data_IF_408576602988
#
_entry.id   IF_408576602988
#
_cell.length_a   1.000
_cell.length_b   1.000
_cell.length_c   1.000
_cell.angle_alpha   90.00
_cell.angle_beta   90.00
_cell.angle_gamma   90.00
#
_symmetry.space_group_name_H-M   'P 1'
#
loop_
_entity.id
_entity.type
_entity.pdbx_description
1 polymer ?
#
# COMPACT_ATOMS: atom_id res chain seq x y z
N UNK A 1 17.48 12.85 28.49
CA UNK A 1 16.65 12.18 28.16
C UNK A 1 16.81 10.98 27.76
N UNK A 2 16.40 9.86 28.14
CA UNK A 2 15.62 8.46 27.59
C UNK A 2 16.04 8.02 26.39
N UNK A 3 17.36 7.79 25.81
CA UNK A 3 17.55 7.59 24.26
C UNK A 3 15.96 6.25 24.03
N UNK A 4 15.25 7.23 22.94
CA UNK A 4 14.62 6.05 22.75
C UNK A 4 14.63 4.89 22.37
N UNK A 5 14.07 3.65 22.54
CA UNK A 5 14.77 2.47 21.57
C UNK A 5 14.90 2.38 20.19
N UNK A 6 16.22 2.03 19.97
CA UNK A 6 16.56 2.12 18.06
C UNK A 6 15.58 1.55 17.67
N UNK A 7 14.86 2.03 16.61
CA UNK A 7 14.07 1.34 15.74
C UNK A 7 14.69 0.44 15.14
N UNK A 8 13.74 -0.82 15.12
CA UNK A 8 14.23 -1.95 14.29
C UNK A 8 14.49 -1.57 12.81
N UNK A 9 15.74 -1.92 12.08
CA UNK A 9 15.49 -1.80 10.75
C UNK A 9 14.16 -2.34 10.22
N UNK A 10 13.92 -2.28 8.78
CA UNK A 10 12.52 -2.79 8.20
C UNK A 10 13.35 -3.45 6.77
N UNK A 11 12.92 -4.86 6.80
CA UNK A 11 13.34 -5.07 5.32
C UNK A 11 12.28 -4.77 3.92
N UNK A 12 12.68 -4.68 2.94
CA UNK A 12 11.92 -4.55 1.69
C UNK A 12 12.39 -5.32 0.97
N UNK A 13 11.41 -5.56 -0.06
CA UNK A 13 12.08 -6.99 -1.15
C UNK A 13 12.68 -6.16 -2.36
N UNK A 14 12.38 -4.59 -2.49
CA UNK A 14 12.84 -4.30 -3.34
C UNK A 14 12.87 -2.45 -3.51
N UNK A 15 12.64 -1.88 -4.05
CA UNK A 15 12.67 -0.13 -4.27
C UNK A 15 11.10 0.21 -5.04
N UNK A 16 9.90 0.79 -4.46
CA UNK A 16 9.37 1.24 -5.35
C UNK A 16 9.32 1.50 -6.64
N UNK A 17 9.10 0.89 -7.96
CA UNK A 17 9.56 1.55 -9.38
C UNK A 17 9.45 3.10 -9.78
N UNK A 18 8.25 3.12 -9.57
CA UNK A 18 7.32 4.59 -9.32
C UNK A 18 7.07 5.22 -7.94
N UNK A 19 7.86 6.26 -8.03
CA UNK A 19 7.60 7.40 -6.28
C UNK A 19 6.35 8.23 -6.63
N UNK A 20 5.88 8.13 -7.25
CA UNK A 20 4.64 9.51 -7.54
C UNK A 20 3.44 8.97 -8.58
N UNK A 21 2.44 8.81 -7.44
CA UNK A 21 1.10 8.09 -8.11
C UNK A 21 0.53 9.66 -8.55
N UNK A 22 -0.62 10.33 -9.48
CA UNK A 22 -1.09 11.25 -9.60
C UNK A 22 -2.70 10.92 -10.45
N UNK A 23 -3.80 11.45 -9.59
CA UNK A 23 -5.38 11.16 -10.31
C UNK A 23 -4.81 12.23 -11.91
N UNK A 24 -5.58 11.57 -12.50
CA UNK A 24 -5.57 12.40 -14.00
C UNK A 24 -7.21 12.83 -14.18
N UNK A 25 -7.18 14.20 -14.97
CA UNK A 25 -8.83 14.35 -15.46
C UNK A 25 -9.36 15.86 -14.09
N UNK A 26 -7.64 15.92 -13.28
CA UNK A 26 -8.16 17.31 -12.42
C UNK A 26 -7.81 18.74 -12.77
N UNK A 27 -7.80 19.23 -13.11
CA UNK A 27 -7.20 20.78 -13.15
C UNK A 27 -6.55 21.19 -12.12
N UNK A 28 -5.43 21.52 -12.04
CA UNK A 28 -4.83 22.32 -11.12
C UNK A 28 -3.24 21.11 -10.83
N UNK A 29 -2.71 21.09 -9.79
CA UNK A 29 -1.80 20.75 -8.90
C UNK A 29 -2.69 19.55 -7.25
N UNK A 30 -3.16 18.93 -7.48
CA UNK A 30 -3.23 18.10 -6.56
C UNK A 30 -2.70 17.67 -5.27
N UNK A 31 -3.30 17.95 -4.12
CA UNK A 31 -2.52 17.93 -2.82
C UNK A 31 -1.49 16.69 -3.17
N UNK A 32 -0.37 16.48 -2.34
CA UNK A 32 0.39 15.53 -2.45
C UNK A 32 -0.19 14.44 -0.88
N UNK A 33 -0.30 13.70 -0.35
CA UNK A 33 0.15 12.37 0.61
C UNK A 33 1.09 11.72 0.64
N UNK A 34 1.73 11.37 1.37
CA UNK A 34 2.79 10.56 1.49
C UNK A 34 2.59 8.82 2.13
N UNK A 35 2.96 8.53 1.98
CA UNK A 35 3.06 6.91 1.62
C UNK A 35 4.67 6.23 2.05
N UNK A 36 5.20 6.16 3.00
CA UNK A 36 5.99 5.59 3.38
C UNK A 36 6.90 4.38 2.93
N UNK A 37 7.34 3.82 2.41
CA UNK A 37 8.58 2.65 1.69
C UNK A 37 8.30 1.51 2.36
N UNK A 38 7.73 1.50 3.97
CA UNK A 38 7.71 0.36 4.51
C UNK A 38 6.09 0.08 4.60
N UNK A 39 5.02 1.14 4.48
CA UNK A 39 3.60 1.18 4.52
C UNK A 39 3.30 0.62 2.78
N UNK A 40 4.44 1.24 1.78
CA UNK A 40 3.94 0.60 0.42
C UNK A 40 4.47 -1.10 0.52
N UNK A 41 5.89 -1.67 0.98
CA UNK A 41 6.13 -3.12 1.22
C UNK A 41 5.31 -3.31 2.15
N UNK A 42 4.27 -3.32 2.74
CA UNK A 42 3.38 -3.98 3.84
C UNK A 42 1.70 -4.04 3.13
N UNK A 43 1.92 -3.39 1.94
CA UNK A 43 0.61 -3.41 1.28
C UNK A 43 0.65 -4.38 0.12
N UNK A 44 1.80 -4.47 -0.62
CA UNK A 44 2.66 -5.12 -1.07
C UNK A 44 2.90 -6.35 -0.96
N UNK A 45 3.33 -6.37 -0.25
CA UNK A 45 3.09 -8.33 0.65
C UNK A 45 1.59 -8.57 0.87
N UNK A 46 1.00 -7.57 1.79
CA UNK A 46 -0.42 -8.66 2.07
C UNK A 46 -1.33 -8.41 1.26
N UNK A 47 -1.83 -7.26 0.25
CA UNK A 47 -2.97 -6.88 -0.53
C UNK A 47 -2.20 -7.11 -2.02
N UNK A 48 -1.34 -7.15 -2.60
CA UNK A 48 -0.76 -7.23 -3.99
C UNK A 48 -0.26 -8.68 -3.65
N UNK A 49 0.28 -9.38 -3.06
CA UNK A 49 0.69 -10.29 -3.28
C UNK A 49 -0.14 -11.48 -2.54
N UNK A 50 -1.04 -11.18 -1.27
CA UNK A 50 -1.46 -12.12 -0.43
C UNK A 50 -1.00 -12.68 0.38
N UNK A 51 -0.02 -12.03 1.14
CA UNK A 51 0.60 -12.63 2.24
C UNK A 51 0.34 -12.42 3.31
N UNK A 52 -0.04 -13.20 4.48
CA UNK A 52 -0.77 -13.25 5.52
C UNK A 52 0.14 -12.22 6.80
N UNK A 53 -0.47 -11.87 7.41
CA UNK A 53 0.24 -10.42 8.26
C UNK A 53 1.58 -11.42 9.46
N UNK A 54 1.55 -12.73 9.02
CA UNK A 54 2.69 -13.36 9.85
C UNK A 54 3.62 -13.76 9.25
N UNK A 55 3.35 -14.09 7.70
CA UNK A 55 4.08 -14.18 6.35
C UNK A 55 5.03 -12.53 6.22
N UNK A 56 4.17 -11.80 6.17
CA UNK A 56 4.33 -10.40 5.87
C UNK A 56 5.77 -9.64 7.25
N UNK A 57 5.08 -9.92 8.34
CA UNK A 57 6.28 -9.59 8.87
C UNK A 57 7.18 -10.36 9.36
N UNK A 58 7.67 -11.51 8.86
CA UNK A 58 8.55 -12.19 8.80
C UNK A 58 9.27 -11.80 7.47
N UNK A 59 8.87 -11.46 6.61
CA UNK A 59 9.73 -10.83 5.25
C UNK A 59 10.09 -9.45 5.88
N UNK A 60 9.46 -8.28 6.13
CA UNK A 60 10.22 -7.72 6.80
C UNK A 60 10.90 -7.27 8.21
N UNK A 61 10.86 -8.41 8.71
CA UNK A 61 11.64 -8.07 9.95
C UNK A 61 11.33 -8.11 11.76
N UNK A 62 10.18 -7.48 11.45
CA UNK A 62 9.64 -7.35 12.44
C UNK A 62 8.45 -8.07 13.02
N UNK A 63 7.92 -7.67 14.06
CA UNK A 63 6.85 -8.28 14.99
C UNK A 63 5.38 -7.88 14.11
N UNK A 64 4.43 -8.89 13.87
CA UNK A 64 3.26 -9.32 13.69
C UNK A 64 2.55 -7.91 13.85
N UNK A 65 2.65 -7.71 15.48
CA UNK A 65 1.71 -6.25 15.60
C UNK A 65 2.25 -5.75 14.88
N UNK A 66 3.78 -4.51 14.62
CA UNK A 66 4.52 -3.65 13.68
C UNK A 66 3.71 -3.78 12.42
N UNK A 67 3.64 -5.52 11.97
CA UNK A 67 3.28 -5.35 10.57
C UNK A 67 1.95 -4.94 10.75
N UNK A 68 1.12 -5.45 11.01
CA UNK A 68 -0.21 -4.78 11.25
C UNK A 68 -1.20 -3.23 11.34
N UNK A 69 0.21 -2.48 11.97
CA UNK A 69 0.20 -1.24 12.25
C UNK A 69 0.30 0.13 11.18
N UNK A 70 1.80 -0.82 10.24
CA UNK A 70 2.42 -0.41 9.28
C UNK A 70 1.29 -0.50 7.94
N UNK A 71 0.43 -1.82 8.04
CA UNK A 71 -0.24 -1.99 6.88
C UNK A 71 -1.96 -1.51 7.06
N UNK A 72 -2.46 -1.22 8.09
CA UNK A 72 -3.49 0.16 8.59
C UNK A 72 -3.33 1.14 8.53
N UNK A 73 -1.92 1.84 8.67
CA UNK A 73 -1.82 3.20 8.12
C UNK A 73 -1.32 3.50 6.74
N UNK A 74 -0.51 2.22 5.92
CA UNK A 74 -1.06 1.94 4.30
C UNK A 74 -2.37 2.32 4.19
N UNK A 75 -3.37 1.07 4.29
CA UNK A 75 -4.43 1.34 3.70
C UNK A 75 -5.10 2.72 4.03
N UNK A 76 -5.03 3.31 5.27
CA UNK A 76 -5.72 4.76 5.76
C UNK A 76 -5.05 5.47 4.17
N UNK A 77 -4.02 6.03 4.03
CA UNK A 77 -3.62 6.59 3.39
C UNK A 77 -3.61 6.98 2.18
N UNK A 78 -3.97 4.93 1.31
CA UNK A 78 -4.31 4.76 -0.05
C UNK A 78 -5.55 5.26 0.04
N UNK A 79 -6.42 4.60 0.91
CA UNK A 79 -7.75 5.13 0.89
C UNK A 79 -8.12 7.07 1.07
N UNK A 80 -7.38 7.78 1.45
CA UNK A 80 -7.49 9.37 1.74
C UNK A 80 -6.60 9.65 0.27
N UNK A 81 -6.31 9.13 -0.24
CA UNK A 81 -5.43 9.66 -1.47
C UNK A 81 -6.16 9.48 -2.71
N UNK A 82 -7.29 8.44 -2.42
CA UNK A 82 -8.34 7.49 -3.55
C UNK A 82 -9.44 8.47 -3.45
N UNK A 83 -9.72 8.67 -2.33
CA UNK A 83 -11.12 9.36 -1.53
C UNK A 83 -11.18 10.92 -1.66
N UNK A 84 -9.56 11.62 -1.64
CA UNK A 84 -9.60 13.03 -1.66
C UNK A 84 -9.17 13.46 -2.88
N UNK A 85 -8.84 12.15 -3.86
CA UNK A 85 -7.96 12.90 -5.42
C UNK A 85 -6.52 13.49 -5.06
N UNK A 86 -5.51 12.83 -3.94
CA UNK A 86 -4.60 13.64 -3.99
C UNK A 86 -3.32 12.75 -4.57
N UNK A 87 -2.41 13.43 -4.76
CA UNK A 87 -1.07 12.64 -5.30
C UNK A 87 -0.63 11.81 -4.31
N UNK A 88 -0.29 10.48 -4.64
CA UNK A 88 0.15 9.59 -3.73
C UNK A 88 1.91 9.12 -3.91
N UNK A 89 2.54 10.22 -2.69
CA UNK A 89 4.08 9.90 -3.12
C UNK A 89 4.94 9.13 -2.12
N UNK A 90 5.57 8.07 -2.53
CA UNK A 90 6.20 7.27 -1.78
C UNK A 90 7.74 8.02 -1.62
N UNK A 91 7.87 7.70 -0.15
CA UNK A 91 8.85 8.30 0.28
C UNK A 91 9.97 7.40 1.64
N UNK A 92 11.10 7.66 1.11
CA UNK A 92 11.64 7.30 2.63
C UNK A 92 11.61 7.59 3.59
N UNK A 93 11.12 7.75 4.40
CA UNK A 93 10.68 8.25 5.95
C UNK A 93 11.98 8.11 6.56
N UNK A 94 11.62 8.38 8.20
CA UNK A 94 12.59 8.45 9.30
C UNK A 94 12.85 7.01 9.67
N UNK A 95 12.65 5.99 8.69
CA UNK A 95 12.81 4.60 8.91
C UNK A 95 13.83 3.83 8.39
N UNK A 96 15.13 3.27 9.24
CA UNK A 96 15.94 2.50 8.49
C UNK A 96 15.37 1.75 7.47
N UNK A 97 15.50 1.26 6.53
CA UNK A 97 15.11 0.55 5.42
C UNK A 97 16.17 -0.55 4.74
N UNK A 98 16.48 -1.56 4.22
CA UNK A 98 17.66 -2.78 4.31
C UNK A 98 16.36 -3.51 3.09
N UNK A 99 17.16 -3.44 1.85
CA UNK A 99 16.70 -4.91 1.02
C UNK A 99 17.12 -5.97 1.14
N UNK A 100 16.10 -6.91 1.13
CA UNK A 100 16.36 -8.39 1.54
C UNK A 100 15.40 -8.92 1.07
N UNK A 101 16.22 -10.12 -0.42
CA UNK A 101 15.44 -11.08 -0.84
C UNK A 101 15.16 -12.22 -0.05
N UNK A 102 14.39 -12.86 0.73
CA UNK A 102 14.26 -13.98 1.51
C UNK A 102 13.36 -14.60 0.93
N UNK A 103 14.01 -16.27 0.67
CA UNK A 103 13.08 -17.45 0.06
C UNK A 103 11.42 -17.15 0.62
N UNK A 104 10.87 -16.67 0.60
CA UNK A 104 9.29 -16.31 0.56
C UNK A 104 8.50 -17.10 -0.41
N UNK A 105 7.44 -18.11 0.29
CA UNK A 105 6.93 -19.65 -0.89
C UNK A 105 6.59 -18.19 -1.80
N UNK A 106 6.70 -18.55 -3.14
CA UNK A 106 6.32 -17.59 -4.22
C UNK A 106 4.63 -18.09 -4.12
N UNK A 107 3.69 -16.73 -3.78
CA UNK A 107 2.75 -17.19 -4.06
C UNK A 107 2.34 -17.11 -5.22
N UNK A 108 1.36 -17.96 -6.14
CA UNK A 108 1.19 -17.85 -7.89
C UNK A 108 0.38 -16.40 -7.77
N UNK A 109 0.72 -15.46 -8.65
CA UNK A 109 0.61 -13.96 -9.09
C UNK A 109 -0.78 -14.52 -9.90
N UNK A 110 -2.20 -14.13 -10.33
CA UNK A 110 -2.60 -13.84 -10.99
C UNK A 110 -2.95 -11.84 -10.72
N UNK A 111 -2.24 -11.40 -12.13
CA UNK A 111 -3.09 -10.37 -12.22
C UNK A 111 -4.08 -9.75 -12.31
N UNK A 112 -4.52 -8.65 -11.47
CA UNK A 112 -6.22 -8.39 -11.68
C UNK A 112 -6.20 -7.96 -13.15
N UNK A 113 -7.13 -8.50 -13.23
CA UNK A 113 -7.76 -8.08 -15.23
C UNK A 113 -8.43 -6.82 -14.66
N UNK A 114 -7.39 -5.98 -14.99
CA UNK A 114 -8.22 -4.85 -14.86
C UNK A 114 -9.30 -5.26 -16.62
N UNK A 115 -10.24 -5.48 -16.28
CA UNK A 115 -11.30 -5.08 -17.64
C UNK A 115 -11.73 -4.17 -17.73
N UNK A 116 -12.42 -3.51 -18.62
CA UNK A 116 -13.22 -2.02 -18.70
C UNK A 116 -13.42 -1.39 -17.68
N UNK A 117 -12.61 -0.61 -17.03
CA UNK A 117 -12.74 0.08 -16.02
C UNK A 117 -14.09 0.62 -15.69
N UNK A 118 -14.92 1.49 -17.21
CA UNK A 118 -15.60 2.20 -17.36
C UNK A 118 -17.29 1.07 -17.28
N UNK A 119 -16.70 0.19 -17.88
CA UNK A 119 -17.74 -0.98 -18.27
C UNK A 119 -18.20 -1.48 -16.64
N UNK A 120 -17.21 -1.91 -15.91
CA UNK A 120 -17.21 -2.57 -14.87
C UNK A 120 -17.89 -1.64 -13.53
N UNK A 121 -17.75 -0.14 -13.53
CA UNK A 121 -17.82 0.84 -12.69
C UNK A 121 -19.84 1.25 -13.03
N UNK A 122 -20.20 1.38 -14.21
CA UNK A 122 -21.08 1.57 -14.40
C UNK A 122 -22.12 0.12 -13.99
N UNK A 123 -22.44 -1.42 -14.53
CA UNK A 123 -22.52 -2.31 -14.12
C UNK A 123 -22.83 -2.16 -12.26
N UNK A 124 -22.17 -1.79 -11.68
CA UNK A 124 -22.00 -1.97 -10.34
C UNK A 124 -23.25 -0.61 -9.44
N UNK A 125 -22.70 0.47 -10.00
CA UNK A 125 -23.76 1.83 -9.69
C UNK A 125 -25.22 1.20 -10.32
N UNK A 126 -25.44 0.98 -11.08
CA UNK A 126 -26.63 0.65 -11.98
C UNK A 126 -27.45 -0.75 -10.77
N UNK A 127 -26.73 -1.52 -10.33
CA UNK A 127 -26.98 -2.45 -9.49
C UNK A 127 -27.43 -2.12 -8.08
N UNK A 128 -26.56 -1.04 -7.80
CA UNK A 128 -27.25 -0.29 -5.76
C UNK A 128 -27.83 0.39 -6.35
N UNK A 129 -28.38 0.98 -7.56
CA UNK A 129 -29.17 2.04 -7.56
C UNK A 129 -30.58 1.74 -7.89
N UNK A 130 -31.12 0.47 -7.93
CA UNK A 130 -32.14 -0.11 -7.84
C UNK A 130 -32.53 -1.05 -6.70
N UNK A 131 -32.20 -1.02 -5.66
CA UNK A 131 -32.90 -1.56 -4.71
C UNK A 131 -33.60 -0.58 -3.61
N UNK A 132 -33.59 0.68 -3.79
CA UNK A 132 -34.71 1.78 -3.36
C UNK A 132 -35.58 2.28 -3.30
N UNK A 133 -36.57 1.69 -5.11
CA UNK A 133 -38.01 2.05 -5.19
C UNK A 133 -39.00 0.96 -5.24
#
# INVERSE_FOLDING_TARGET
MRKGRRKKVRYIQEMPPVALFSPRGRPGRPDEIELKVDEFEALKLADYQGYDQSEGAQAMGISRASFGRILRNARKVLATAIVEGCCLRIRIGDVQVGVRQKNLPKKDRKPVEIGDVEKVLRENILKYTRKDQ
#
